data_IF_616130077194
#
_entry.id   IF_616130077194
#
_cell.length_a   1.000
_cell.length_b   1.000
_cell.length_c   1.000
_cell.angle_alpha   90.00
_cell.angle_beta   90.00
_cell.angle_gamma   90.00
#
_symmetry.space_group_name_H-M   'P 1'
#
loop_
_entity.id
_entity.type
_entity.pdbx_description
1 polymer ?
#
# COMPACT_ATOMS: atom_id res chain seq x y z
N UNK A 1 19.18 2.94 -32.11
CA UNK A 1 18.23 4.01 -31.46
C UNK A 1 16.75 2.68 -31.46
N UNK A 2 16.44 2.64 -30.40
CA UNK A 2 14.78 1.84 -30.40
C UNK A 2 13.93 2.98 -29.49
N UNK A 3 13.38 3.65 -30.28
CA UNK A 3 12.12 4.22 -29.58
C UNK A 3 11.06 3.47 -29.19
N UNK A 4 11.16 2.89 -28.07
CA UNK A 4 10.71 2.11 -27.24
C UNK A 4 9.12 2.96 -27.36
N UNK A 5 7.86 2.92 -27.74
CA UNK A 5 7.08 3.87 -27.53
C UNK A 5 6.49 3.74 -26.31
N UNK A 6 6.50 5.10 -25.59
CA UNK A 6 6.17 5.21 -24.41
C UNK A 6 4.65 4.65 -23.79
N UNK A 7 3.60 3.96 -24.70
CA UNK A 7 2.95 2.84 -24.01
C UNK A 7 3.61 1.58 -24.18
N UNK A 8 4.62 1.33 -24.31
CA UNK A 8 5.10 -0.10 -24.24
C UNK A 8 5.87 -0.33 -22.75
N UNK A 9 6.68 0.77 -22.54
CA UNK A 9 7.63 0.93 -21.20
C UNK A 9 6.63 1.03 -19.93
N UNK A 10 5.34 1.27 -19.86
CA UNK A 10 4.18 0.95 -18.39
C UNK A 10 3.73 -0.39 -18.74
N UNK A 11 3.55 -0.79 -19.78
CA UNK A 11 2.74 -2.36 -20.40
C UNK A 11 2.10 -3.26 -19.19
N UNK A 12 3.94 -3.64 -18.81
CA UNK A 12 4.28 -5.02 -17.75
C UNK A 12 3.82 -4.90 -16.08
N UNK A 13 4.28 -3.25 -15.98
CA UNK A 13 3.66 -2.24 -14.46
C UNK A 13 1.81 -2.34 -14.51
N UNK A 14 1.84 -2.37 -15.86
CA UNK A 14 -0.15 -2.10 -15.48
C UNK A 14 -0.48 -3.61 -15.65
N UNK A 15 0.01 -4.60 -16.30
CA UNK A 15 -0.48 -5.85 -16.58
C UNK A 15 -0.31 -6.35 -15.13
N UNK A 16 0.54 -6.58 -14.08
CA UNK A 16 0.44 -6.51 -12.73
C UNK A 16 -0.30 -6.15 -11.85
N UNK A 17 -0.40 -4.89 -11.75
CA UNK A 17 -1.53 -4.00 -11.33
C UNK A 17 -2.82 -4.33 -11.40
N UNK A 18 -3.19 -5.12 -12.64
CA UNK A 18 -4.27 -5.50 -13.12
C UNK A 18 -4.62 -6.64 -12.54
N UNK A 19 -3.82 -7.34 -12.68
CA UNK A 19 -3.88 -8.83 -11.98
C UNK A 19 -3.71 -8.89 -10.66
N UNK A 20 -3.14 -8.12 -9.64
CA UNK A 20 -2.92 -8.38 -8.22
C UNK A 20 -3.38 -7.54 -7.55
N UNK A 21 -3.64 -6.49 -8.19
CA UNK A 21 -4.08 -5.12 -7.32
C UNK A 21 -5.42 -4.86 -7.96
N UNK A 22 -6.23 -5.70 -7.44
CA UNK A 22 -7.70 -5.12 -8.39
C UNK A 22 -8.36 -4.16 -7.74
N UNK A 23 -8.30 -4.16 -6.56
CA UNK A 23 -8.60 -2.45 -5.82
C UNK A 23 -7.67 -1.71 -6.19
N UNK A 24 -6.71 -1.19 -5.91
CA UNK A 24 -5.98 -0.56 -6.22
C UNK A 24 -5.76 -0.15 -7.78
N UNK A 25 -6.32 -1.08 -8.57
CA UNK A 25 -6.47 -1.03 -9.98
C UNK A 25 -7.53 -0.10 -10.75
N UNK A 26 -8.73 -0.30 -9.92
CA UNK A 26 -9.94 0.25 -9.85
C UNK A 26 -9.72 1.63 -9.20
N UNK A 27 -9.15 2.06 -8.30
CA UNK A 27 -8.97 3.34 -7.28
C UNK A 27 -8.04 3.89 -8.58
N UNK A 28 -7.01 3.25 -9.43
CA UNK A 28 -6.03 4.45 -10.29
C UNK A 28 -7.03 4.58 -11.48
N UNK A 29 -7.57 3.75 -11.82
CA UNK A 29 -8.22 4.65 -13.54
C UNK A 29 -9.50 5.41 -12.60
N UNK A 30 -9.74 6.34 -11.49
CA UNK A 30 -10.52 7.21 -10.90
C UNK A 30 -9.51 8.28 -11.52
N UNK A 31 -8.48 8.53 -11.59
CA UNK A 31 -7.12 9.30 -11.83
C UNK A 31 -7.40 9.46 -13.51
N UNK A 32 -6.54 11.24 -13.64
CA UNK A 32 -6.56 11.32 -15.20
C UNK A 32 -6.13 10.28 -15.88
N UNK A 33 -6.26 10.04 -17.01
CA UNK A 33 -5.26 8.94 -17.96
C UNK A 33 -3.88 9.39 -18.02
N UNK A 34 -3.45 10.53 -17.93
CA UNK A 34 -1.87 11.06 -18.17
C UNK A 34 -1.06 10.74 -16.62
N UNK A 35 -1.82 10.51 -15.70
CA UNK A 35 -1.32 9.88 -14.22
C UNK A 35 -1.24 8.56 -13.75
N UNK A 36 -1.97 7.85 -14.83
CA UNK A 36 -1.92 6.41 -14.50
C UNK A 36 -0.88 5.41 -14.48
N UNK A 37 0.11 5.60 -15.64
CA UNK A 37 1.03 4.99 -15.99
C UNK A 37 1.78 4.74 -15.09
N UNK A 38 2.44 6.06 -14.13
CA UNK A 38 3.33 6.42 -13.01
C UNK A 38 3.01 5.67 -12.42
N UNK A 39 1.88 5.80 -11.24
CA UNK A 39 0.99 4.79 -10.21
C UNK A 39 1.07 3.48 -10.75
N UNK A 40 1.29 2.33 -12.14
CA UNK A 40 1.24 1.76 -12.50
C UNK A 40 3.10 0.64 -12.15
N UNK A 41 3.80 1.84 -12.37
CA UNK A 41 5.50 1.46 -12.19
C UNK A 41 5.19 1.78 -10.86
N UNK A 42 5.10 2.24 -9.86
CA UNK A 42 5.60 2.61 -8.30
C UNK A 42 4.72 0.75 -7.84
N UNK A 43 3.31 0.54 -8.57
CA UNK A 43 2.93 -0.79 -8.16
C UNK A 43 3.50 -1.65 -8.61
N UNK A 44 4.26 -1.67 -10.20
CA UNK A 44 5.43 -3.00 -10.66
C UNK A 44 6.01 -2.92 -9.35
N UNK A 45 6.76 -2.25 -8.90
CA UNK A 45 7.89 -2.40 -8.49
C UNK A 45 7.89 -2.85 -6.81
N UNK A 46 6.81 -2.56 -6.32
CA UNK A 46 6.50 -2.30 -4.89
C UNK A 46 5.84 -4.62 -4.88
N UNK A 47 5.08 -4.97 -6.09
CA UNK A 47 4.55 -6.13 -6.12
C UNK A 47 5.74 -6.98 -6.81
N UNK A 48 6.75 -6.97 -7.12
CA UNK A 48 7.53 -7.34 -7.69
C UNK A 48 8.91 -8.01 -6.63
N UNK A 49 9.25 -6.44 -5.63
CA UNK A 49 9.98 -7.26 -3.75
C UNK A 49 8.74 -7.78 -3.40
N UNK A 50 7.50 -7.40 -3.08
CA UNK A 50 6.70 -8.57 -2.59
C UNK A 50 6.82 -10.14 -2.96
N UNK A 51 6.81 -10.52 -4.38
CA UNK A 51 6.83 -11.53 -5.21
C UNK A 51 8.63 -12.07 -4.43
N UNK A 52 9.26 -11.48 -4.26
CA UNK A 52 10.27 -11.88 -3.65
C UNK A 52 10.51 -12.97 -2.58
N UNK A 53 9.38 -11.93 -1.97
CA UNK A 53 9.53 -12.56 -0.49
C UNK A 53 8.89 -13.66 -0.16
N UNK A 54 7.42 -13.30 -0.72
CA UNK A 54 6.16 -13.52 -0.21
C UNK A 54 5.91 -14.96 -1.12
N UNK A 55 6.83 -15.22 -2.42
CA UNK A 55 5.57 -16.42 -3.38
C UNK A 55 5.92 -17.93 -2.32
N UNK A 56 4.77 -18.31 -1.88
CA UNK A 56 4.74 -19.38 -1.71
C UNK A 56 5.02 -20.84 -2.61
N UNK A 57 5.21 -20.29 -3.83
CA UNK A 57 5.28 -21.68 -4.39
C UNK A 57 6.76 -21.47 -4.73
N UNK A 58 7.24 -20.70 -4.19
CA UNK A 58 8.82 -20.79 -4.26
C UNK A 58 9.38 -21.74 -3.22
N UNK A 59 10.61 -22.28 -3.77
CA UNK A 59 11.26 -23.26 -2.86
C UNK A 59 12.18 -22.81 -2.19
N UNK A 60 12.94 -21.49 -2.33
CA UNK A 60 14.01 -20.61 -2.14
C UNK A 60 13.84 -20.79 -0.08
N UNK A 61 15.16 -20.96 0.41
CA UNK A 61 15.20 -20.61 1.91
C UNK A 61 15.22 -18.94 2.29
N UNK A 62 14.84 -19.05 3.23
CA UNK A 62 15.24 -17.33 3.90
C UNK A 62 16.42 -17.21 3.43
N UNK A 63 17.11 -17.84 3.29
CA UNK A 63 18.60 -17.05 3.56
C UNK A 63 18.52 -17.04 1.76
N UNK A 64 17.99 -17.74 0.61
CA UNK A 64 18.33 -17.53 -0.45
C UNK A 64 17.06 -16.16 -0.73
N UNK A 65 16.03 -16.42 -0.84
CA UNK A 65 15.06 -15.50 -1.03
C UNK A 65 15.88 -13.79 -0.02
N UNK A 66 16.51 -13.95 0.73
CA UNK A 66 17.47 -12.42 1.53
C UNK A 66 18.50 -12.02 0.30
N UNK A 67 19.25 -12.81 0.24
CA UNK A 67 19.96 -13.45 -1.47
C UNK A 67 19.59 -12.36 -2.64
N UNK A 68 18.18 -12.95 -2.78
CA UNK A 68 17.52 -12.90 -4.06
C UNK A 68 17.57 -11.17 -3.88
N UNK A 69 16.75 -11.34 -2.93
CA UNK A 69 15.98 -9.22 -2.73
C UNK A 69 17.23 -8.39 -2.39
N UNK A 70 18.72 -8.66 -2.27
CA UNK A 70 19.35 -7.90 -1.97
C UNK A 70 20.21 -7.73 -3.20
N UNK A 71 20.45 -9.11 -4.07
CA UNK A 71 21.03 -8.48 -5.58
C UNK A 71 19.86 -7.45 -6.20
N UNK A 72 18.57 -8.46 -6.01
CA UNK A 72 17.38 -7.09 -7.10
C UNK A 72 17.71 -5.64 -6.91
N UNK A 73 17.96 -5.70 -5.25
CA UNK A 73 17.35 -4.17 -4.41
C UNK A 73 18.86 -3.50 -5.38
N UNK A 74 19.80 -3.89 -4.76
CA UNK A 74 21.07 -3.40 -5.31
C UNK A 74 21.19 -2.94 -6.94
N UNK A 75 20.86 -3.76 -7.79
CA UNK A 75 20.41 -3.47 -9.30
C UNK A 75 19.40 -2.33 -9.27
N UNK A 76 18.13 -2.81 -8.82
CA UNK A 76 17.32 -1.04 -8.74
C UNK A 76 17.74 -0.27 -8.51
N UNK A 77 18.30 0.03 -7.25
CA UNK A 77 18.58 1.60 -6.74
C UNK A 77 20.09 1.79 -7.61
N UNK A 78 20.63 0.95 -7.57
CA UNK A 78 21.79 1.23 -9.03
C UNK A 78 21.35 2.23 -10.20
N UNK A 79 19.93 1.31 -10.73
CA UNK A 79 19.39 2.14 -12.17
C UNK A 79 18.64 3.50 -11.68
N UNK A 80 17.86 3.64 -10.90
CA UNK A 80 17.92 4.91 -10.02
C UNK A 80 18.74 6.18 -10.04
N UNK A 81 19.83 5.20 -9.26
CA UNK A 81 20.55 6.10 -9.33
C UNK A 81 21.59 6.49 -10.32
N UNK A 82 21.88 5.89 -11.48
CA UNK A 82 21.96 6.17 -12.72
C UNK A 82 21.20 6.84 -13.81
N UNK A 83 19.98 6.60 -13.52
CA UNK A 83 18.69 7.23 -14.20
C UNK A 83 18.46 6.47 -15.14
N UNK A 84 18.81 5.27 -15.47
CA UNK A 84 18.47 4.39 -16.33
C UNK A 84 18.47 2.81 -16.06
N UNK A 85 17.55 1.93 -16.30
CA UNK A 85 16.97 0.72 -16.17
C UNK A 85 16.87 -0.10 -18.01
N UNK A 86 17.86 -1.15 -17.45
CA UNK A 86 16.95 -2.07 -18.80
C UNK A 86 16.45 -2.83 -18.87
N UNK A 87 15.11 -3.01 -17.48
CA UNK A 87 14.23 -3.98 -17.20
C UNK A 87 13.33 -3.33 -17.46
N UNK A 88 12.08 -3.85 -17.74
CA UNK A 88 10.68 -3.19 -17.95
C UNK A 88 10.11 -2.54 -17.18
N UNK A 89 10.43 -3.23 -15.60
CA UNK A 89 9.50 -2.21 -14.53
C UNK A 89 10.58 -1.08 -14.27
N UNK A 90 11.93 -1.50 -14.16
CA UNK A 90 13.01 -0.80 -13.73
C UNK A 90 13.06 0.50 -14.50
N UNK A 91 12.61 0.48 -16.25
CA UNK A 91 12.95 1.16 -16.94
C UNK A 91 11.35 2.84 -16.42
N UNK A 92 10.60 1.85 -16.21
CA UNK A 92 9.15 2.65 -15.82
C UNK A 92 9.01 3.30 -15.30
N UNK A 93 9.78 2.31 -13.59
CA UNK A 93 10.23 3.42 -12.58
C UNK A 93 11.14 4.00 -12.32
N UNK A 94 12.64 4.25 -12.99
CA UNK A 94 13.40 5.44 -13.24
C UNK A 94 12.80 6.37 -14.04
N UNK A 95 11.82 6.40 -15.00
CA UNK A 95 11.08 7.67 -15.66
C UNK A 95 10.30 8.06 -14.70
N UNK A 96 9.27 7.32 -14.20
CA UNK A 96 8.41 7.88 -12.90
C UNK A 96 8.98 8.78 -11.91
N UNK A 97 10.48 8.10 -11.49
CA UNK A 97 11.13 9.04 -10.08
C UNK A 97 11.59 10.35 -10.75
N UNK A 98 12.11 10.02 -11.90
CA UNK A 98 13.10 11.06 -12.85
C UNK A 98 12.08 12.23 -12.93
N UNK A 99 10.60 12.03 -13.64
CA UNK A 99 9.79 12.80 -13.81
C UNK A 99 8.85 13.71 -12.77
N UNK A 100 9.35 12.94 -11.68
CA UNK A 100 8.21 13.26 -10.48
C UNK A 100 9.00 13.99 -9.14
N UNK A 101 10.41 13.75 -9.95
CA UNK A 101 11.64 14.42 -8.44
C UNK A 101 11.14 13.10 -7.23
N UNK A 102 11.11 11.59 -7.27
CA UNK A 102 10.65 11.12 -6.07
C UNK A 102 11.80 10.55 -5.39
N UNK A 103 11.86 10.95 -4.21
CA UNK A 103 13.05 10.99 -3.15
C UNK A 103 13.72 9.51 -3.10
N UNK A 104 14.73 8.73 -3.02
CA UNK A 104 15.16 7.56 -3.35
C UNK A 104 15.33 7.09 -1.98
N UNK A 105 15.60 7.74 -0.81
CA UNK A 105 15.07 7.20 0.68
C UNK A 105 13.67 6.82 0.52
N UNK A 106 12.85 6.92 -0.43
CA UNK A 106 11.50 6.30 -0.19
C UNK A 106 11.68 4.63 -0.63
N UNK A 107 12.35 4.40 -1.92
CA UNK A 107 12.93 3.47 -1.96
C UNK A 107 13.48 2.46 -0.98
N UNK A 108 14.95 3.05 -0.41
CA UNK A 108 15.46 1.94 0.39
C UNK A 108 15.08 1.94 1.53
N UNK A 109 13.80 2.70 2.24
CA UNK A 109 12.57 2.19 3.09
C UNK A 109 11.71 1.05 3.15
N UNK A 110 11.44 1.11 1.33
CA UNK A 110 10.55 0.31 1.32
C UNK A 110 11.37 -1.16 1.12
N UNK A 111 12.31 -1.31 0.35
CA UNK A 111 13.38 -2.39 0.40
C UNK A 111 13.92 -2.83 2.10
N UNK A 112 13.98 -2.09 2.88
CA UNK A 112 14.48 -2.39 4.20
C UNK A 112 13.08 -3.27 4.77
N UNK A 113 12.26 -2.75 4.83
CA UNK A 113 10.89 -3.17 4.97
C UNK A 113 11.04 -4.54 4.51
N UNK A 114 10.89 -4.66 3.22
CA UNK A 114 10.72 -6.34 2.63
C UNK A 114 12.33 -7.06 2.85
N UNK A 115 13.10 -6.68 3.72
CA UNK A 115 14.07 -7.58 4.06
C UNK A 115 13.42 -7.73 5.09
N UNK A 116 12.84 -7.06 6.53
CA UNK A 116 12.34 -7.23 7.37
C UNK A 116 11.43 -8.54 7.28
N UNK A 117 10.64 -8.34 6.44
CA UNK A 117 9.36 -9.30 6.33
C UNK A 117 10.30 -10.81 6.17
N UNK A 118 11.49 -11.21 5.62
CA UNK A 118 12.18 -12.49 5.46
C UNK A 118 12.63 -13.31 7.01
N UNK A 119 12.76 -12.09 8.10
CA UNK A 119 13.13 -12.25 9.29
C UNK A 119 12.55 -11.97 10.48
N UNK A 120 11.50 -11.35 10.53
CA UNK A 120 10.90 -10.49 11.48
C UNK A 120 9.73 -11.02 11.47
N UNK A 121 9.05 -11.77 12.52
CA UNK A 121 7.95 -12.53 12.37
C UNK A 121 6.85 -12.01 13.75
N UNK A 122 7.53 -10.79 14.46
CA UNK A 122 6.87 -10.16 15.69
C UNK A 122 7.74 -8.77 15.70
N UNK A 123 6.74 -8.32 16.67
CA UNK A 123 6.89 -6.83 16.39
C UNK A 123 6.51 -6.58 18.08
N UNK A 124 7.47 -6.32 19.20
CA UNK A 124 7.15 -6.21 20.81
C UNK A 124 6.86 -4.98 21.43
N UNK A 125 6.41 -3.83 20.13
CA UNK A 125 5.74 -2.39 20.54
C UNK A 125 5.61 -1.91 19.59
N UNK A 126 4.24 -0.93 19.34
CA UNK A 126 3.78 -0.31 18.00
C UNK A 126 5.19 0.82 17.60
N UNK A 127 5.78 1.44 18.21
CA UNK A 127 7.22 1.67 17.62
C UNK A 127 8.33 0.74 16.80
N UNK A 128 8.73 -0.57 17.28
CA UNK A 128 8.90 -1.59 16.51
C UNK A 128 8.14 -1.41 14.88
N UNK A 129 6.85 -1.85 15.11
CA UNK A 129 6.04 -1.93 13.75
C UNK A 129 5.89 -0.92 13.11
N UNK A 130 6.38 0.37 13.35
CA UNK A 130 5.67 1.55 12.87
C UNK A 130 6.82 1.76 11.93
N UNK A 131 8.26 1.01 12.55
CA UNK A 131 9.45 0.99 11.61
C UNK A 131 9.34 0.65 10.30
N UNK A 132 8.82 -0.55 10.63
CA UNK A 132 8.35 -1.88 9.18
C UNK A 132 7.17 -1.33 8.80
N UNK A 133 6.31 -0.58 8.87
CA UNK A 133 4.84 -0.16 8.43
C UNK A 133 5.24 1.66 7.35
N UNK A 134 6.04 2.06 7.87
CA UNK A 134 7.23 3.13 7.12
C UNK A 134 7.36 2.99 5.97
N UNK A 135 8.66 1.47 5.93
CA UNK A 135 8.84 1.38 4.65
C UNK A 135 7.99 0.36 3.88
N UNK A 136 6.85 0.13 4.69
CA UNK A 136 6.05 -1.19 3.59
C UNK A 136 4.69 -0.58 3.03
N UNK A 137 4.50 0.80 3.64
CA UNK A 137 3.29 1.39 3.44
C UNK A 137 3.13 2.81 3.07
N UNK A 138 3.99 3.89 3.96
CA UNK A 138 3.73 5.00 4.28
C UNK A 138 4.38 5.67 3.00
N UNK A 139 5.96 5.21 2.95
CA UNK A 139 6.68 5.16 1.77
C UNK A 139 6.05 5.71 0.28
N UNK A 140 5.13 4.40 -0.07
CA UNK A 140 4.36 4.54 -0.85
C UNK A 140 3.04 5.44 -1.33
N UNK A 141 2.59 6.16 -0.06
CA UNK A 141 2.07 7.05 0.44
C UNK A 141 2.40 8.15 -0.15
N UNK A 142 3.86 8.57 0.68
CA UNK A 142 5.05 9.60 0.06
C UNK A 142 4.68 9.63 -1.57
N UNK A 143 5.46 8.48 -2.37
CA UNK A 143 5.50 8.48 -3.29
C UNK A 143 4.50 8.77 -4.61
N UNK A 144 3.14 8.71 -3.87
CA UNK A 144 2.33 8.68 -4.81
C UNK A 144 1.82 10.19 -4.56
N UNK A 145 2.54 11.03 -3.96
CA UNK A 145 1.74 12.60 -3.85
C UNK A 145 2.19 13.16 -4.61
N UNK A 146 3.62 13.15 -5.42
CA UNK A 146 3.92 13.94 -6.54
C UNK A 146 3.14 13.64 -7.84
N UNK A 147 2.95 12.63 -8.28
CA UNK A 147 2.29 12.23 -9.29
C UNK A 147 0.65 12.33 -9.32
N UNK A 148 0.50 12.69 -7.69
CA UNK A 148 -1.50 13.40 -7.91
C UNK A 148 -1.48 14.76 -7.95
N UNK A 149 -0.07 15.08 -7.86
CA UNK A 149 -0.09 16.97 -7.97
C UNK A 149 -0.33 17.68 -6.83
N UNK A 150 0.71 17.64 -5.50
CA UNK A 150 0.62 18.62 -4.74
C UNK A 150 -0.13 19.86 -4.49
N UNK A 151 -0.53 20.54 -3.85
CA UNK A 151 -0.66 22.00 -3.71
C UNK A 151 -0.05 23.21 -2.58
N UNK A 152 0.44 21.65 -1.90
CA UNK A 152 0.75 21.98 -0.72
C UNK A 152 1.71 21.06 -0.07
N UNK A 153 2.72 20.97 0.48
CA UNK A 153 3.70 20.50 1.36
C UNK A 153 2.94 19.50 2.85
N UNK A 154 2.09 20.29 3.14
CA UNK A 154 0.75 19.28 4.01
C UNK A 154 0.44 18.19 3.61
N UNK A 155 0.42 18.25 2.02
CA UNK A 155 -0.38 16.88 1.45
C UNK A 155 0.74 15.40 1.70
N UNK A 156 1.91 15.58 2.49
CA UNK A 156 2.69 14.24 2.60
C UNK A 156 2.43 13.86 3.92
N UNK A 157 2.47 14.64 4.91
CA UNK A 157 2.16 13.96 6.21
C UNK A 157 0.65 13.22 6.28
N UNK A 158 -0.29 13.90 5.59
CA UNK A 158 -1.41 13.16 5.50
C UNK A 158 -1.51 11.77 4.12
N UNK A 159 -0.98 12.02 3.72
CA UNK A 159 -0.65 10.88 3.04
C UNK A 159 0.22 9.70 3.27
N UNK A 160 1.28 9.90 4.56
CA UNK A 160 2.20 8.79 5.27
C UNK A 160 1.40 8.60 6.27
N UNK A 161 0.01 9.27 6.74
CA UNK A 161 -1.02 8.65 7.76
C UNK A 161 -2.01 7.56 6.94
N UNK A 162 -2.04 7.94 6.24
CA UNK A 162 -2.91 7.43 5.09
C UNK A 162 -2.49 6.12 4.51
N UNK A 163 -1.09 6.18 4.69
CA UNK A 163 -0.75 4.39 4.16
C UNK A 163 -0.45 3.61 5.05
N UNK A 164 -0.07 4.07 6.35
CA UNK A 164 0.00 3.33 7.79
C UNK A 164 -1.46 3.07 8.22
N UNK A 165 -2.57 4.20 7.55
CA UNK A 165 -3.81 3.36 8.20
C UNK A 165 -4.41 2.41 7.36
N UNK A 166 -4.08 2.17 5.65
CA UNK A 166 -4.19 1.07 4.96
C UNK A 166 -3.81 0.10 5.39
N UNK A 167 -2.24 -0.13 5.87
CA UNK A 167 -1.70 -1.51 6.38
C UNK A 167 -2.27 -2.09 7.77
N UNK A 168 -2.65 -0.51 8.63
CA UNK A 168 -3.16 -1.25 9.58
C UNK A 168 -4.36 -2.34 9.66
N UNK A 169 -5.05 -1.55 8.64
CA UNK A 169 -6.36 -2.29 8.40
C UNK A 169 -6.00 -3.49 7.68
N UNK A 170 -5.11 -4.01 7.05
CA UNK A 170 -4.83 -5.15 6.31
C UNK A 170 -4.29 -6.30 7.66
N UNK A 171 -3.70 -5.53 8.40
CA UNK A 171 -2.86 -6.55 9.34
C UNK A 171 -4.12 -7.41 10.34
N UNK A 172 -4.94 -6.14 10.52
CA UNK A 172 -6.04 -6.27 11.32
C UNK A 172 -6.94 -7.50 10.67
N UNK A 173 -7.02 -6.79 9.34
CA UNK A 173 -8.05 -8.07 8.35
C UNK A 173 -8.12 -9.72 8.48
N UNK A 174 -6.20 -9.59 8.01
CA UNK A 174 -5.42 -10.56 7.67
C UNK A 174 -4.72 -11.51 8.57
N UNK A 175 -4.57 -11.18 10.18
CA UNK A 175 -4.35 -12.11 11.26
C UNK A 175 -4.16 -13.59 10.98
N UNK A 176 -5.77 -14.13 10.58
CA UNK A 176 -5.61 -15.74 10.15
C UNK A 176 -4.66 -15.84 9.33
N UNK A 177 -4.96 -15.40 8.45
CA UNK A 177 -3.42 -15.78 6.88
C UNK A 177 -2.00 -15.32 7.51
N UNK A 178 -2.07 -14.52 8.52
CA UNK A 178 -0.45 -13.95 8.82
C UNK A 178 0.00 -15.05 9.78
N UNK A 179 -0.80 -15.47 10.49
CA UNK A 179 -0.36 -16.77 11.41
C UNK A 179 -0.41 -17.88 10.42
N UNK A 180 -0.64 -18.63 9.43
CA UNK A 180 -0.48 -19.34 8.38
C UNK A 180 1.13 -18.71 8.24
N UNK A 181 1.19 -17.72 7.70
CA UNK A 181 3.01 -17.82 7.50
C UNK A 181 3.38 -17.27 8.88
N UNK A 182 3.24 -18.14 10.09
CA UNK A 182 4.38 -17.74 11.36
C UNK A 182 4.35 -16.26 11.49
N UNK A 183 3.15 -15.11 11.43
CA UNK A 183 3.76 -14.02 11.91
C UNK A 183 2.96 -13.23 12.11
N UNK A 184 2.73 -12.08 13.50
CA UNK A 184 1.88 -11.67 13.87
C UNK A 184 2.35 -10.36 13.73
N UNK A 185 1.70 -9.23 13.47
CA UNK A 185 1.75 -7.63 13.01
C UNK A 185 0.79 -7.14 14.33
N UNK A 186 0.38 -6.98 14.89
CA UNK A 186 -0.08 -6.79 16.10
C UNK A 186 1.03 -6.61 17.51
N UNK A 187 1.01 -5.50 17.68
CA UNK A 187 2.43 -5.70 19.11
C UNK A 187 2.22 -5.95 20.09
N UNK A 188 3.03 -6.56 20.33
CA UNK A 188 2.96 -7.77 21.85
C UNK A 188 2.53 -7.28 23.10
N UNK A 189 3.32 -6.07 23.16
CA UNK A 189 3.07 -5.35 24.26
C UNK A 189 1.20 -4.79 24.54
N UNK A 190 0.78 -4.72 23.33
CA UNK A 190 -0.36 -4.08 23.37
C UNK A 190 -1.42 -5.49 23.27
N UNK A 191 -1.14 -6.05 22.84
CA UNK A 191 -1.70 -7.44 22.96
C UNK A 191 -1.67 -8.52 24.90
N UNK A 192 -0.36 -8.22 24.87
CA UNK A 192 -0.42 -8.29 26.76
C UNK A 192 -1.57 -7.51 27.70
N UNK A 193 -1.55 -5.96 26.99
CA UNK A 193 -2.37 -5.38 27.78
C UNK A 193 -4.01 -5.53 28.05
N UNK A 194 -3.85 -6.33 26.42
CA UNK A 194 -5.93 -6.76 26.76
C UNK A 194 -5.70 -8.34 27.56
N UNK A 195 -4.22 -8.77 28.24
CA UNK A 195 -4.28 -10.47 28.41
C UNK A 195 -4.60 -11.01 27.14
N UNK A 196 -4.04 -10.73 26.34
CA UNK A 196 -4.21 -11.67 24.46
C UNK A 196 -2.36 -11.86 24.64
N UNK A 197 -2.49 -13.76 24.45
CA UNK A 197 -1.44 -14.39 24.24
C UNK A 197 -0.91 -14.81 23.07
N UNK A 198 0.34 -14.79 22.63
CA UNK A 198 0.45 -15.27 21.16
C UNK A 198 0.14 -16.94 20.95
N UNK A 199 -0.09 -17.88 22.18
CA UNK A 199 -0.50 -19.17 22.30
C UNK A 199 -2.41 -19.15 22.15
N UNK A 200 -2.82 -17.60 22.97
CA UNK A 200 -4.79 -17.75 22.30
C UNK A 200 -4.64 -17.52 20.57
N UNK A 201 -3.77 -16.26 20.03
CA UNK A 201 -3.83 -16.55 18.77
C UNK A 201 -3.69 -17.63 17.97
N UNK A 202 -2.57 -18.53 18.45
CA UNK A 202 -2.43 -20.22 17.80
C UNK A 202 -3.42 -20.59 17.80
N UNK A 203 -4.32 -20.49 18.86
CA UNK A 203 -5.42 -21.50 19.07
C UNK A 203 -7.10 -21.02 18.13
N UNK A 204 -6.62 -19.84 17.38
CA UNK A 204 -7.71 -19.41 16.42
C UNK A 204 -8.99 -19.46 16.55
N UNK A 205 -9.03 -18.92 17.97
CA UNK A 205 -10.49 -18.78 18.88
C UNK A 205 -10.81 -17.66 19.54
N UNK A 206 -11.67 -16.66 18.81
CA UNK A 206 -12.05 -15.50 19.33
C UNK A 206 -12.20 -15.35 20.99
N UNK A 207 -11.74 -14.40 21.74
CA UNK A 207 -12.28 -14.15 22.48
C UNK A 207 -12.19 -13.01 23.17
N UNK A 208 -13.27 -12.46 24.22
CA UNK A 208 -13.81 -11.42 24.58
C UNK A 208 -12.10 -10.56 24.70
N UNK A 209 -10.99 -10.92 25.09
CA UNK A 209 -10.02 -10.14 25.40
C UNK A 209 -9.19 -10.06 23.76
N UNK A 210 -9.14 -11.34 22.76
CA UNK A 210 -8.97 -10.28 21.50
C UNK A 210 -9.66 -10.24 20.80
N UNK A 211 -11.19 -10.06 20.63
CA UNK A 211 -12.15 -8.75 20.43
C UNK A 211 -11.80 -7.57 20.86
N UNK A 212 -11.52 -7.47 22.22
CA UNK A 212 -10.86 -5.94 22.23
C UNK A 212 -9.45 -5.12 22.12
N UNK A 213 -8.59 -6.25 22.03
CA UNK A 213 -7.61 -6.13 21.27
C UNK A 213 -7.71 -5.44 19.90
N UNK A 214 -8.72 -5.93 19.15
CA UNK A 214 -9.08 -5.85 18.04
C UNK A 214 -9.52 -4.51 17.73
N UNK A 215 -10.84 -3.77 18.65
CA UNK A 215 -10.99 -2.86 18.80
C UNK A 215 -10.11 -2.01 18.58
N UNK A 216 -9.41 -1.53 19.35
CA UNK A 216 -7.69 -0.76 20.16
C UNK A 216 -7.72 -0.57 18.59
N UNK A 217 -6.99 -1.24 18.09
CA UNK A 217 -6.43 -1.17 16.79
C UNK A 217 -7.07 -0.94 15.62
N UNK A 218 -8.60 -1.26 15.21
CA UNK A 218 -9.43 -0.55 14.43
C UNK A 218 -9.84 1.06 15.01
N UNK A 219 -9.79 1.46 15.94
CA UNK A 219 -9.70 2.57 16.57
C UNK A 219 -8.69 3.31 16.05
N UNK A 220 -7.60 3.06 16.38
CA UNK A 220 -6.14 3.39 15.82
C UNK A 220 -6.35 3.55 13.85
N UNK A 221 -7.01 2.99 13.42
CA UNK A 221 -6.92 3.12 12.10
C UNK A 221 -7.86 4.13 11.59
N UNK A 222 -8.95 4.50 12.77
CA UNK A 222 -10.07 5.09 12.36
C UNK A 222 -9.66 6.50 12.55
N UNK A 223 -8.68 6.72 13.78
CA UNK A 223 -7.80 7.91 14.35
C UNK A 223 -7.35 8.61 13.25
N UNK A 224 -6.02 7.24 12.38
CA UNK A 224 -5.67 8.17 11.13
C UNK A 224 -6.19 8.56 10.38
N UNK A 225 -7.26 7.70 9.96
CA UNK A 225 -7.97 8.29 8.62
C UNK A 225 -8.54 9.24 8.83
N UNK A 226 -9.16 9.86 10.07
CA UNK A 226 -9.07 11.36 10.10
C UNK A 226 -8.64 11.95 10.55
N UNK A 227 -7.16 12.02 10.75
CA UNK A 227 -6.05 13.00 10.80
C UNK A 227 -5.94 13.15 9.21
N UNK A 228 -5.66 12.25 8.56
CA UNK A 228 -5.62 12.07 7.02
C UNK A 228 -6.26 12.84 6.29
N UNK A 229 -7.35 12.14 6.11
CA UNK A 229 -8.74 12.74 5.75
C UNK A 229 -8.40 14.42 4.84
N UNK A 230 -8.61 15.13 5.94
CA UNK A 230 -8.59 16.34 5.72
C UNK A 230 -7.12 16.99 4.60
N UNK A 231 -6.07 16.61 4.81
CA UNK A 231 -5.12 16.78 3.50
C UNK A 231 -5.23 16.10 1.92
N UNK A 232 -6.52 15.77 1.73
CA UNK A 232 -6.52 15.28 0.76
C UNK A 232 -7.13 16.44 0.01
N UNK A 233 -7.32 17.35 0.49
CA UNK A 233 -7.74 18.62 -0.33
C UNK A 233 -6.63 19.56 -0.48
N UNK A 234 -4.87 19.05 -0.14
CA UNK A 234 -3.77 19.67 -0.82
C UNK A 234 -3.08 19.21 -2.22
N UNK A 235 -4.21 18.36 -2.30
CA UNK A 235 -3.83 17.65 -3.90
C UNK A 235 -4.87 18.26 -5.19
N UNK A 236 -4.22 17.91 -6.49
CA UNK A 236 -4.79 18.31 -7.41
C UNK A 236 -6.35 17.70 -7.51
N UNK A 237 -7.46 18.75 -7.76
CA UNK A 237 -8.79 18.61 -8.07
C UNK A 237 -9.05 17.09 -8.36
N UNK A 238 -8.51 16.92 -9.05
CA UNK A 238 -8.46 15.87 -10.49
C UNK A 238 -8.55 14.36 -9.77
N UNK A 239 -7.12 14.41 -8.97
CA UNK A 239 -6.68 13.32 -7.99
C UNK A 239 -7.64 12.96 -6.64
N UNK A 240 -8.40 14.02 -6.06
CA UNK A 240 -8.89 14.04 -5.12
C UNK A 240 -9.86 12.68 -4.88
N UNK A 241 -10.86 12.81 -5.76
CA UNK A 241 -12.10 11.38 -5.39
C UNK A 241 -11.02 9.73 -5.46
N UNK A 242 -10.43 10.01 -6.42
CA UNK A 242 -9.34 8.72 -6.24
C UNK A 242 -8.80 8.07 -4.99
N UNK A 243 -7.93 8.94 -4.36
CA UNK A 243 -7.74 9.08 -2.69
C UNK A 243 -8.58 9.18 -1.50
N UNK A 244 -9.69 10.20 -2.37
CA UNK A 244 -11.45 9.90 -0.88
C UNK A 244 -11.45 8.38 -1.50
N UNK A 245 -11.86 7.43 -2.52
CA UNK A 245 -12.55 6.33 -2.29
C UNK A 245 -11.66 5.55 -2.32
N UNK A 246 -10.46 5.24 -2.44
CA UNK A 246 -9.19 4.68 -1.53
C UNK A 246 -8.87 4.93 0.17
N UNK A 247 -9.04 5.91 0.69
CA UNK A 247 -9.79 5.61 2.13
C UNK A 247 -10.21 5.28 2.74
N UNK A 248 -12.15 5.78 1.52
CA UNK A 248 -13.14 4.45 2.13
C UNK A 248 -12.80 3.26 2.25
N UNK A 249 -12.20 2.77 1.04
CA UNK A 249 -12.58 1.33 0.64
C UNK A 249 -11.48 0.55 1.59
N UNK A 250 -10.30 1.32 1.69
CA UNK A 250 -9.56 0.58 2.60
C UNK A 250 -9.07 0.69 4.13
N UNK A 251 -9.49 1.76 4.52
CA UNK A 251 -10.05 2.13 6.31
C UNK A 251 -11.24 1.45 6.43
N UNK A 252 -12.34 1.14 5.59
CA UNK A 252 -13.44 0.50 5.51
C UNK A 252 -13.58 -1.05 5.45
N UNK A 253 -12.06 -1.36 5.47
CA UNK A 253 -11.94 -2.73 5.68
C UNK A 253 -12.49 -3.49 7.70
N UNK A 254 -11.83 -2.35 8.63
CA UNK A 254 -12.00 -2.68 9.56
C UNK A 254 -13.49 -2.63 9.82
N UNK A 255 -14.69 -2.32 8.88
CA UNK A 255 -16.10 -2.11 9.20
C UNK A 255 -16.93 -3.36 8.92
N UNK A 256 -15.52 -4.20 7.75
CA UNK A 256 -15.88 -5.27 6.93
C UNK A 256 -15.85 -6.74 8.32
N UNK A 257 -14.17 -6.11 9.11
CA UNK A 257 -13.92 -7.22 10.31
C UNK A 257 -14.89 -7.38 11.61
N UNK A 258 -15.68 -5.87 11.69
CA UNK A 258 -16.96 -5.49 12.79
C UNK A 258 -18.26 -6.38 11.93
N UNK A 259 -18.40 -6.47 10.66
CA UNK A 259 -20.14 -6.68 10.07
C UNK A 259 -19.59 -8.59 10.82
N UNK A 260 -18.66 -9.29 10.63
CA UNK A 260 -18.04 -10.45 10.35
C UNK A 260 -17.95 -10.40 11.95
N UNK A 261 -18.29 -10.11 13.11
CA UNK A 261 -18.16 -9.85 14.51
C UNK A 261 -16.64 -10.33 14.99
N UNK A 262 -15.73 -9.77 14.17
CA UNK A 262 -14.21 -10.03 14.13
C UNK A 262 -14.32 -11.45 14.37
N UNK A 263 -14.48 -12.36 13.56
CA UNK A 263 -14.41 -13.88 12.94
C UNK A 263 -12.95 -14.03 12.11
N UNK A 264 -11.82 -13.07 12.41
CA UNK A 264 -10.73 -13.30 11.67
C UNK A 264 -9.79 -14.08 10.91
N UNK A 265 -9.95 -15.20 11.90
CA UNK A 265 -9.38 -16.58 12.08
C UNK A 265 -9.70 -17.82 10.89
N UNK A 266 -11.19 -17.55 11.04
CA UNK A 266 -12.13 -18.79 9.79
C UNK A 266 -12.26 -17.46 8.68
N UNK A 267 -12.66 -16.78 9.01
CA UNK A 267 -13.19 -15.80 7.47
C UNK A 267 -12.06 -14.57 6.82
N UNK A 268 -11.45 -14.59 6.56
CA UNK A 268 -11.34 -12.89 5.27
C UNK A 268 -12.15 -12.07 5.48
N UNK A 269 -12.25 -11.01 6.25
CA UNK A 269 -13.22 -9.75 6.06
C UNK A 269 -13.15 -9.57 4.50
N UNK A 270 -13.81 -9.00 3.95
CA UNK A 270 -14.71 -8.98 2.75
C UNK A 270 -14.88 -8.11 1.97
N UNK A 271 -14.57 -6.47 1.30
CA UNK A 271 -15.44 -5.61 1.05
C UNK A 271 -16.53 -6.03 -0.05
N UNK A 272 -17.78 -6.13 -0.09
CA UNK A 272 -18.86 -6.32 -0.86
C UNK A 272 -18.71 -5.72 -2.31
N UNK A 273 -18.81 -6.50 -3.49
CA UNK A 273 -19.07 -5.80 -4.73
C UNK A 273 -19.99 -4.77 -4.74
N UNK A 274 -20.85 -4.60 -3.94
CA UNK A 274 -21.90 -3.44 -4.16
C UNK A 274 -21.47 -2.63 -3.25
N UNK A 275 -20.46 -2.59 -2.30
CA UNK A 275 -20.17 -1.57 -1.44
C UNK A 275 -18.89 -1.06 -2.18
N UNK A 276 -18.12 -1.60 -2.80
CA UNK A 276 -17.01 -0.91 -4.13
C UNK A 276 -17.89 -0.54 -5.31
N UNK A 277 -18.74 -0.85 -5.38
CA UNK A 277 -19.71 0.25 -6.52
C UNK A 277 -20.24 1.38 -5.98
N UNK A 278 -20.66 1.35 -4.69
CA UNK A 278 -21.38 2.32 -3.79
C UNK A 278 -20.36 3.91 -3.82
N UNK A 279 -18.97 2.96 -3.85
CA UNK A 279 -17.79 4.47 -3.08
C UNK A 279 -17.63 4.60 -4.97
N UNK A 280 -17.14 3.59 -5.66
CA UNK A 280 -16.60 3.98 -6.78
C UNK A 280 -17.47 4.77 -8.14
N UNK A 281 -18.66 4.34 -7.92
CA UNK A 281 -19.60 5.10 -9.28
C UNK A 281 -20.01 7.16 -8.51
N UNK A 282 -19.90 7.12 -7.37
CA UNK A 282 -20.02 8.93 -7.34
C UNK A 282 -18.44 9.04 -7.19
N UNK A 283 -17.28 8.51 -6.58
CA UNK A 283 -16.03 8.94 -7.06
C UNK A 283 -16.05 9.47 -8.54
N UNK A 284 -16.07 8.29 -9.23
CA UNK A 284 -16.09 8.27 -10.96
C UNK A 284 -16.83 9.82 -11.31
N UNK A 285 -17.87 9.94 -10.95
CA UNK A 285 -18.63 11.31 -11.04
C UNK A 285 -17.74 12.24 -11.19
N UNK A 286 -17.23 12.41 -9.51
CA UNK A 286 -16.77 13.62 -8.92
C UNK A 286 -15.09 14.03 -9.46
N UNK A 287 -14.57 12.62 -10.48
CA UNK A 287 -13.53 12.53 -11.14
C UNK A 287 -13.57 13.04 -12.35
N UNK A 288 -14.73 12.90 -13.04
CA UNK A 288 -15.34 13.50 -14.60
C UNK A 288 -15.32 14.97 -14.41
N UNK A 289 -16.25 15.50 -13.50
CA UNK A 289 -16.43 17.12 -13.24
C UNK A 289 -15.42 17.76 -12.67
N UNK A 290 -14.64 17.34 -12.15
CA UNK A 290 -13.03 17.80 -11.64
C UNK A 290 -12.21 18.23 -12.77
N UNK A 291 -12.07 16.80 -13.89
CA UNK A 291 -11.09 16.96 -15.24
C UNK A 291 -11.66 18.24 -15.98
N UNK A 292 -13.31 18.09 -16.08
CA UNK A 292 -13.45 18.85 -17.05
C UNK A 292 -13.37 20.70 -16.77
N UNK A 293 -13.23 20.16 -15.21
CA UNK A 293 -13.22 21.86 -14.59
C UNK A 293 -11.66 22.58 -14.69
N UNK A 294 -10.68 21.44 -14.68
CA UNK A 294 -9.50 21.58 -14.71
C UNK A 294 -9.14 22.62 -16.45
N UNK A 295 -8.64 23.61 -16.19
CA UNK A 295 -7.94 23.88 -17.79
C UNK A 295 -6.58 22.90 -18.45
N UNK A 296 -7.23 22.55 -19.67
CA UNK A 296 -5.67 21.89 -20.21
C UNK A 296 -4.81 23.01 -19.41
N UNK A 297 -3.51 22.79 -19.02
CA UNK A 297 -2.47 22.96 -18.91
C UNK A 297 -1.62 22.28 -19.74
N UNK A 298 -1.78 22.36 -21.10
CA UNK A 298 -0.87 21.99 -22.11
C UNK A 298 0.29 22.32 -21.98
N UNK A 299 1.18 21.40 -21.42
CA UNK A 299 2.65 21.18 -20.93
C UNK A 299 3.65 22.18 -21.98
N UNK A 300 3.88 23.40 -21.47
CA UNK A 300 5.02 24.60 -22.03
C UNK A 300 6.18 23.27 -21.31
#
# INVERSE_FOLDING_TARGET
SSDVCSSDLYSECKRLNSLHGKTYYLATLLLPPAKRPFVHALYGFARYADEIVDDLASTLTPDEKKEALQKWSAGILNDLAQGVSHDHIGAALVDTVQRFSIPLEHFHAFLHSMAMDISVTRYENYAALTEYVYGSAAVIGLEMVPILGPLSDDAYPAAEKLGIAFQLANFIRDVGEDLDRGRIYLPLDELHSFNVTEEMLLNRRLTPQIKAALKFNIERVRKLQREANPGIQYLAPESRACIEAASELYCGIVDEVEKIDYQIFDKRAKTSTLRRLSVAIPAFARALAARRATPNRSTK
#
